data_IF_694191971907
#
_entry.id   IF_694191971907
#
_cell.length_a   1.000
_cell.length_b   1.000
_cell.length_c   1.000
_cell.angle_alpha   90.00
_cell.angle_beta   90.00
_cell.angle_gamma   90.00
#
_symmetry.space_group_name_H-M   'P 1'
#
loop_
_entity.id
_entity.type
_entity.pdbx_description
1 polymer ?
#
# COMPACT_ATOMS: atom_id res chain seq x y z
N UNK A 1 -78.93 -2.28 -14.96
CA UNK A 1 -78.23 -2.65 -16.50
C UNK A 1 -77.26 -2.06 -16.62
N UNK A 2 -76.11 -3.35 -16.91
CA UNK A 2 -75.99 -4.26 -18.23
C UNK A 2 -74.82 -2.96 -19.16
N UNK A 3 -73.98 -2.91 -20.28
CA UNK A 3 -73.12 -4.06 -20.12
C UNK A 3 -72.14 -3.69 -21.23
N UNK A 4 -70.55 -3.72 -20.84
CA UNK A 4 -70.00 -2.84 -22.34
C UNK A 4 -68.24 -3.44 -21.91
N UNK A 5 -67.80 -4.84 -22.86
CA UNK A 5 -66.30 -5.43 -22.46
C UNK A 5 -65.46 -4.64 -23.28
N UNK A 6 -64.02 -5.01 -22.72
CA UNK A 6 -62.92 -5.27 -23.05
C UNK A 6 -61.81 -4.12 -23.77
N UNK A 7 -60.81 -3.88 -23.06
CA UNK A 7 -59.10 -4.20 -23.65
C UNK A 7 -58.57 -4.22 -22.55
N UNK A 8 -57.58 -4.96 -22.47
CA UNK A 8 -56.33 -5.30 -22.08
C UNK A 8 -55.32 -4.95 -23.25
N UNK A 9 -54.34 -4.08 -22.06
CA UNK A 9 -52.62 -3.74 -23.27
C UNK A 9 -51.79 -3.11 -22.09
N UNK A 10 -51.21 -4.40 -21.60
CA UNK A 10 -50.17 -4.83 -20.28
C UNK A 10 -48.85 -3.94 -21.32
N UNK A 11 -48.49 -3.12 -21.24
CA UNK A 11 -47.12 -2.48 -22.11
C UNK A 11 -45.68 -3.01 -21.34
N UNK A 12 -45.27 -4.34 -21.25
CA UNK A 12 -44.20 -4.66 -21.31
C UNK A 12 -43.10 -4.16 -21.97
N UNK A 13 -42.33 -3.06 -21.52
CA UNK A 13 -41.27 -2.70 -22.43
C UNK A 13 -39.67 -3.61 -21.52
N UNK A 14 -39.61 -5.00 -22.62
CA UNK A 14 -38.61 -5.40 -22.52
C UNK A 14 -37.42 -4.48 -22.70
N UNK A 15 -35.86 -3.76 -21.85
CA UNK A 15 -34.71 -3.44 -22.14
C UNK A 15 -33.61 -4.66 -21.69
N UNK A 16 -33.64 -5.26 -22.35
CA UNK A 16 -32.46 -5.89 -22.41
C UNK A 16 -31.30 -5.05 -22.84
N UNK A 17 -30.42 -4.80 -22.23
CA UNK A 17 -28.67 -5.07 -22.48
C UNK A 17 -28.30 -3.21 -22.29
N UNK A 18 -27.65 -3.09 -21.20
CA UNK A 18 -26.10 -2.86 -20.73
C UNK A 18 -25.54 -3.10 -19.76
N UNK A 19 -24.53 -3.37 -19.59
CA UNK A 19 -24.10 -3.93 -18.24
C UNK A 19 -23.79 -2.73 -17.18
N UNK A 20 -24.13 -3.36 -15.73
CA UNK A 20 -22.84 -2.26 -14.50
C UNK A 20 -23.51 -1.50 -14.12
N UNK A 21 -24.92 -0.69 -13.42
CA UNK A 21 -25.04 0.24 -12.74
C UNK A 21 -26.26 0.39 -12.29
N UNK A 22 -26.12 0.91 -10.71
CA UNK A 22 -27.20 0.99 -9.79
C UNK A 22 -27.03 0.02 -8.73
N UNK A 23 -27.69 -1.56 -9.30
CA UNK A 23 -27.71 -2.62 -7.77
C UNK A 23 -26.41 -2.79 -7.28
N UNK A 24 -25.27 -2.58 -7.41
CA UNK A 24 -24.00 -2.75 -6.61
C UNK A 24 -24.00 -1.51 -5.78
N UNK A 25 -24.47 -0.75 -5.60
CA UNK A 25 -24.29 0.16 -4.57
C UNK A 25 -25.13 -0.43 -3.40
N UNK A 26 -25.92 -0.99 -3.09
CA UNK A 26 -26.49 -1.40 -2.20
C UNK A 26 -26.33 -2.95 -1.47
N UNK A 27 -25.32 -3.74 -2.30
CA UNK A 27 -24.58 -4.76 -1.88
C UNK A 27 -23.13 -4.71 -1.58
N UNK A 28 -22.59 -4.18 -0.26
CA UNK A 28 -20.88 -3.88 -0.65
C UNK A 28 -20.62 -4.81 0.05
N UNK A 29 -20.52 -6.37 -0.74
CA UNK A 29 -19.70 -7.37 -0.94
C UNK A 29 -18.59 -7.08 -1.88
N UNK A 30 -16.97 -7.11 -1.01
CA UNK A 30 -15.90 -6.79 -1.84
C UNK A 30 -15.70 -8.28 -2.21
N UNK A 31 -15.14 -8.27 -3.70
CA UNK A 31 -14.51 -9.42 -4.73
C UNK A 31 -13.59 -10.14 -3.94
N UNK A 32 -13.09 -10.07 -2.88
CA UNK A 32 -13.28 -11.23 -2.11
C UNK A 32 -14.14 -11.89 -1.27
N UNK A 33 -14.69 -10.99 -0.35
CA UNK A 33 -15.94 -11.90 0.15
C UNK A 33 -17.03 -12.68 -0.73
N UNK A 34 -16.54 -12.13 -2.06
CA UNK A 34 -17.93 -13.04 -2.39
C UNK A 34 -17.02 -14.31 -3.00
N UNK A 35 -15.73 -14.05 -3.10
CA UNK A 35 -14.87 -15.47 -3.34
C UNK A 35 -15.42 -16.28 -1.90
N UNK A 36 -15.20 -15.85 -1.02
CA UNK A 36 -15.06 -16.43 0.08
C UNK A 36 -16.75 -17.26 0.32
N UNK A 37 -18.04 -16.21 -0.10
CA UNK A 37 -19.21 -16.67 -0.05
C UNK A 37 -19.54 -17.89 -1.21
N UNK A 38 -19.09 -18.09 -2.56
CA UNK A 38 -18.76 -18.52 -3.94
C UNK A 38 -17.95 -20.23 -2.98
N UNK A 39 -16.58 -20.08 -1.98
CA UNK A 39 -16.88 -21.37 -1.62
C UNK A 39 -17.61 -21.67 -0.11
N UNK A 40 -18.06 -21.01 0.07
CA UNK A 40 -19.41 -21.45 1.17
C UNK A 40 -20.49 -22.12 0.35
N UNK A 41 -21.32 -21.31 -0.97
CA UNK A 41 -22.07 -22.17 -1.61
C UNK A 41 -21.68 -23.45 -2.86
N UNK A 42 -20.47 -23.79 -2.49
CA UNK A 42 -19.92 -24.81 -3.15
C UNK A 42 -19.30 -25.97 -2.06
N UNK A 43 -19.69 -25.46 -1.02
CA UNK A 43 -19.43 -26.95 0.28
C UNK A 43 -17.93 -26.99 0.42
N UNK A 44 -16.96 -26.08 -0.12
CA UNK A 44 -15.68 -26.45 -0.20
C UNK A 44 -14.97 -25.29 1.18
N UNK A 45 -15.56 -24.40 1.76
CA UNK A 45 -14.75 -23.64 3.17
C UNK A 45 -14.64 -24.71 3.88
N UNK A 46 -14.96 -25.77 4.34
CA UNK A 46 -14.60 -26.48 4.98
C UNK A 46 -13.68 -27.53 4.61
N UNK A 47 -12.82 -27.14 3.68
CA UNK A 47 -11.39 -28.49 3.34
C UNK A 47 -10.23 -27.81 3.56
N UNK A 48 -9.49 -28.25 4.20
CA UNK A 48 -8.11 -27.74 4.51
C UNK A 48 -7.75 -26.50 3.87
N UNK A 49 -7.72 -27.24 2.42
CA UNK A 49 -6.83 -25.25 1.51
C UNK A 49 -7.76 -24.25 1.82
N UNK A 50 -9.16 -24.38 1.61
CA UNK A 50 -9.85 -22.94 2.08
C UNK A 50 -9.93 -22.60 3.21
N UNK A 51 -10.05 -23.31 4.39
CA UNK A 51 -9.43 -23.21 5.15
C UNK A 51 -8.12 -22.16 5.88
N UNK A 52 -7.13 -22.89 5.03
CA UNK A 52 -6.20 -22.29 4.99
C UNK A 52 -5.94 -20.86 4.31
N UNK A 53 -6.26 -20.84 3.15
CA UNK A 53 -6.51 -19.26 2.84
C UNK A 53 -7.16 -18.28 2.87
N UNK A 54 -8.29 -18.98 3.75
CA UNK A 54 -9.48 -17.91 4.99
C UNK A 54 -8.18 -17.70 6.02
N UNK A 55 -7.76 -18.47 6.45
CA UNK A 55 -7.15 -18.12 7.67
C UNK A 55 -5.49 -17.16 7.28
N UNK A 56 -5.14 -17.45 6.12
CA UNK A 56 -3.79 -16.84 5.65
C UNK A 56 -4.25 -15.20 5.16
N UNK A 57 -5.81 -15.00 4.28
CA UNK A 57 -5.98 -13.79 4.75
C UNK A 57 -6.91 -12.84 5.75
N UNK A 58 -6.91 -14.02 7.01
CA UNK A 58 -6.96 -13.03 8.09
C UNK A 58 -5.95 -12.65 8.86
N UNK A 59 -4.95 -13.66 8.82
CA UNK A 59 -3.78 -13.42 9.61
C UNK A 59 -2.83 -12.04 8.98
N UNK A 60 -2.86 -11.83 8.10
CA UNK A 60 -1.92 -10.24 7.05
C UNK A 60 -2.20 -8.93 8.34
N UNK A 61 -3.44 -8.81 9.02
CA UNK A 61 -4.04 -7.94 10.17
C UNK A 61 -3.12 -7.92 11.46
N UNK A 62 -2.45 -8.95 11.46
CA UNK A 62 -1.60 -9.58 12.59
C UNK A 62 0.31 -9.64 12.43
N UNK A 63 -0.16 -10.57 10.93
CA UNK A 63 1.69 -10.43 10.74
C UNK A 63 1.30 -10.04 9.31
N UNK A 64 2.08 -8.46 8.92
CA UNK A 64 2.26 -7.65 7.89
C UNK A 64 3.84 -6.45 8.33
N UNK A 65 4.21 -7.09 6.96
CA UNK A 65 5.02 -6.06 7.12
C UNK A 65 5.37 -4.34 6.96
N UNK A 66 6.31 -4.23 7.79
CA UNK A 66 5.71 -2.24 7.95
C UNK A 66 6.89 -1.81 6.68
N UNK A 67 6.48 -1.05 5.82
CA UNK A 67 6.93 -0.67 4.66
C UNK A 67 7.15 0.94 5.05
N UNK A 68 7.75 1.91 4.28
CA UNK A 68 8.27 3.35 3.89
C UNK A 68 7.64 3.93 2.50
N UNK A 69 6.94 4.22 2.24
CA UNK A 69 6.61 4.62 1.47
C UNK A 69 7.41 6.20 0.65
N UNK A 70 7.53 5.85 -0.53
CA UNK A 70 7.00 5.20 -2.08
C UNK A 70 7.64 4.04 -1.69
N UNK A 71 6.80 3.11 -2.20
CA UNK A 71 7.30 1.56 -2.36
C UNK A 71 7.28 0.70 -3.31
N UNK A 72 8.07 -0.07 -3.99
CA UNK A 72 7.52 -0.66 -5.09
C UNK A 72 7.67 -2.65 -4.94
N UNK A 73 7.50 -3.26 -4.85
CA UNK A 73 8.31 -4.78 -4.82
C UNK A 73 7.19 -6.01 -6.08
N UNK A 74 8.15 -6.51 -6.67
CA UNK A 74 7.78 -7.91 -7.14
C UNK A 74 7.53 -9.40 -6.23
N UNK A 75 6.36 -9.65 -6.51
CA UNK A 75 6.45 -10.94 -5.44
C UNK A 75 5.25 -12.00 -5.94
N UNK A 76 5.86 -13.00 -5.46
CA UNK A 76 4.86 -14.85 -6.19
C UNK A 76 4.14 -15.06 -4.94
N UNK A 77 2.83 -16.06 -5.57
CA UNK A 77 1.96 -17.01 -4.69
C UNK A 77 2.41 -18.15 -5.22
N UNK A 78 2.50 -19.83 -4.91
CA UNK A 78 2.16 -20.92 -5.62
C UNK A 78 0.84 -21.40 -5.08
N UNK A 79 0.74 -22.04 -6.46
CA UNK A 79 -0.66 -23.02 -6.23
C UNK A 79 -0.98 -23.51 -5.00
N UNK A 80 0.07 -24.47 -4.88
CA UNK A 80 -0.07 -25.64 -3.31
C UNK A 80 0.05 -25.05 -1.89
N UNK A 81 0.18 -23.39 -1.81
CA UNK A 81 0.41 -23.23 -0.75
C UNK A 81 -0.39 -21.85 -0.35
N UNK A 82 -1.72 -21.94 0.27
CA UNK A 82 -2.52 -20.44 0.32
C UNK A 82 -1.75 -19.46 1.02
N UNK A 83 -1.86 -18.31 0.74
CA UNK A 83 -1.21 -17.50 1.47
C UNK A 83 -1.35 -15.90 0.51
N UNK A 84 -1.48 -14.91 1.45
CA UNK A 84 -1.80 -13.72 1.45
C UNK A 84 -0.48 -12.91 1.70
N UNK A 85 -0.15 -11.98 1.31
CA UNK A 85 0.72 -10.61 1.24
C UNK A 85 0.02 -9.52 1.64
N UNK A 86 0.59 -8.99 2.68
CA UNK A 86 0.27 -7.41 3.20
C UNK A 86 1.51 -6.46 3.49
N UNK A 87 0.95 -5.08 3.33
CA UNK A 87 1.87 -4.56 3.61
C UNK A 87 1.35 -3.20 3.92
N UNK A 88 1.87 -2.78 5.81
CA UNK A 88 1.15 -1.96 6.65
C UNK A 88 1.93 -0.41 6.32
N UNK A 89 1.85 0.51 6.60
CA UNK A 89 2.11 1.78 5.96
C UNK A 89 1.58 3.26 7.30
N UNK A 90 2.59 4.41 7.20
CA UNK A 90 1.72 4.94 7.80
C UNK A 90 1.42 5.82 6.48
N UNK A 91 0.23 7.00 6.68
CA UNK A 91 -0.69 8.12 5.73
C UNK A 91 -0.96 9.37 6.31
N UNK A 92 -1.01 10.41 5.93
CA UNK A 92 -1.32 11.39 6.46
C UNK A 92 -2.42 12.09 5.43
N UNK A 93 -3.19 12.91 6.14
CA UNK A 93 -4.49 13.86 5.60
C UNK A 93 -3.86 14.95 5.07
N UNK A 94 -4.60 14.35 3.07
CA UNK A 94 -3.92 15.48 2.33
C UNK A 94 -3.47 14.66 1.64
N UNK A 95 -3.14 13.47 1.73
CA UNK A 95 -2.68 12.16 0.52
C UNK A 95 -3.33 11.54 -0.15
N UNK A 96 -3.39 11.49 -0.93
CA UNK A 96 -3.85 10.72 -2.08
C UNK A 96 -2.93 9.02 -2.26
N UNK A 97 -3.03 8.08 -2.10
CA UNK A 97 -2.38 6.84 -2.35
C UNK A 97 -2.85 6.47 -3.61
N UNK A 98 -1.92 6.02 -4.44
CA UNK A 98 -1.86 5.33 -5.70
C UNK A 98 -1.06 4.39 -5.67
N UNK A 99 -1.97 3.23 -5.42
CA UNK A 99 -1.25 1.43 -6.00
C UNK A 99 -1.59 1.54 -7.35
N UNK A 100 -0.38 0.67 -8.21
CA UNK A 100 -0.45 0.52 -9.32
C UNK A 100 0.46 -0.73 -9.45
N UNK A 101 -0.16 -1.89 -10.24
CA UNK A 101 1.12 -3.19 -10.65
C UNK A 101 0.43 -3.98 -11.65
N UNK A 102 0.88 -5.23 -11.95
CA UNK A 102 0.70 -5.75 -12.91
C UNK A 102 0.42 -7.55 -12.46
N UNK A 103 -0.34 -8.26 -12.45
CA UNK A 103 -0.59 -9.98 -12.33
C UNK A 103 -0.40 -10.32 -13.52
N UNK A 104 0.56 -11.38 -13.51
CA UNK A 104 0.68 -12.50 -14.27
C UNK A 104 0.18 -14.23 -14.02
N UNK A 105 -0.92 -14.33 -14.25
CA UNK A 105 -1.72 -16.11 -13.82
C UNK A 105 -2.27 -15.95 -14.81
N UNK A 106 -3.12 -17.43 -14.84
CA UNK A 106 -3.92 -18.40 -15.37
C UNK A 106 -5.19 -17.76 -15.98
N UNK A 107 -5.54 -17.37 -17.12
CA UNK A 107 -6.55 -16.97 -17.38
C UNK A 107 -8.08 -17.17 -16.75
N UNK A 108 -8.24 -16.29 -15.95
CA UNK A 108 -9.68 -15.93 -15.12
C UNK A 108 -9.02 -16.19 -14.07
N UNK A 109 -7.99 -16.30 -13.04
CA UNK A 109 -7.41 -15.98 -11.88
C UNK A 109 -7.27 -14.84 -11.84
N UNK A 110 -7.92 -15.14 -10.32
CA UNK A 110 -8.30 -13.69 -9.54
C UNK A 110 -7.14 -12.94 -8.48
N UNK A 111 -6.66 -11.86 -8.63
CA UNK A 111 -5.92 -11.63 -7.74
C UNK A 111 -6.53 -10.29 -6.46
N UNK A 112 -7.00 -10.48 -5.57
CA UNK A 112 -7.85 -9.08 -4.81
C UNK A 112 -7.17 -8.55 -4.21
N UNK A 113 -6.99 -7.35 -3.78
CA UNK A 113 -6.28 -6.31 -3.74
C UNK A 113 -7.63 -5.60 -2.30
N UNK A 114 -7.53 -5.43 -1.23
CA UNK A 114 -7.79 -4.58 -0.09
C UNK A 114 -7.30 -3.81 0.53
N UNK A 115 -7.62 -2.48 0.63
CA UNK A 115 -7.09 -1.71 1.31
C UNK A 115 -7.58 -1.06 2.78
N UNK A 116 -7.25 -1.24 3.99
CA UNK A 116 -8.01 -1.10 4.89
C UNK A 116 -6.94 0.09 5.93
N UNK A 117 -7.94 1.26 6.59
CA UNK A 117 -7.56 1.88 7.54
C UNK A 117 -7.88 1.72 9.07
N UNK A 118 -6.83 2.04 9.59
CA UNK A 118 -6.99 1.83 10.88
C UNK A 118 -7.71 2.98 11.61
N UNK A 119 -9.03 2.85 12.57
CA UNK A 119 -10.31 3.41 13.02
C UNK A 119 -10.73 3.00 13.99
N UNK A 120 -10.80 3.53 15.44
CA UNK A 120 -11.05 3.28 16.60
C UNK A 120 -10.24 1.73 16.87
N UNK A 121 -9.17 1.81 16.57
CA UNK A 121 -8.42 0.35 17.16
C UNK A 121 -8.30 -0.54 16.02
N UNK A 122 -9.74 -1.07 15.17
CA UNK A 122 -10.03 -1.73 14.05
C UNK A 122 -9.53 -1.34 12.55
N UNK A 123 -9.48 -2.49 12.00
CA UNK A 123 -9.04 -2.43 10.78
C UNK A 123 -10.36 -2.24 10.09
N UNK A 124 -10.88 -1.03 9.09
CA UNK A 124 -11.79 -0.65 8.17
C UNK A 124 -11.52 -0.93 6.96
N UNK A 125 -12.40 -1.49 5.76
CA UNK A 125 -12.25 -1.41 4.07
C UNK A 125 -12.59 -0.10 4.09
N UNK A 126 -11.38 0.60 2.90
CA UNK A 126 -11.32 2.10 2.72
C UNK A 126 -11.53 2.00 1.20
N UNK A 127 -11.17 0.33 0.25
CA UNK A 127 -11.23 0.31 -1.27
C UNK A 127 -10.75 -0.66 -1.20
N UNK A 128 -11.17 -1.17 -2.83
CA UNK A 128 -11.01 -2.44 -3.09
C UNK A 128 -10.71 -2.28 -4.53
N UNK A 129 -10.46 -3.57 -5.19
CA UNK A 129 -10.29 -3.75 -6.52
C UNK A 129 -9.58 -5.57 -6.88
N UNK A 130 -9.76 -5.89 -8.20
CA UNK A 130 -9.58 -7.35 -8.17
C UNK A 130 -8.71 -7.25 -9.81
N UNK A 131 -7.82 -7.95 -9.69
CA UNK A 131 -7.13 -8.01 -11.29
C UNK A 131 -7.44 -9.43 -11.32
N UNK A 132 -7.34 -9.87 -12.61
CA UNK A 132 -8.10 -11.05 -13.52
C UNK A 132 -7.29 -11.19 -14.73
N UNK A 133 -6.43 -12.84 -14.47
CA UNK A 133 -4.98 -12.66 -15.04
C UNK A 133 -4.16 -12.14 -15.44
N UNK A 134 -3.71 -11.47 -16.43
CA UNK A 134 -2.75 -11.18 -17.24
C UNK A 134 -3.45 -9.32 -17.36
N UNK A 135 -3.39 -9.05 -16.44
CA UNK A 135 -3.62 -7.67 -16.18
C UNK A 135 -3.15 -6.60 -15.28
N UNK A 136 -3.08 -5.31 -15.66
CA UNK A 136 -2.73 -4.02 -14.77
C UNK A 136 -3.68 -3.84 -13.98
N UNK A 137 -3.39 -3.82 -12.69
CA UNK A 137 -4.32 -3.41 -11.66
C UNK A 137 -3.88 -1.71 -11.16
N UNK A 138 -5.12 -0.94 -10.69
CA UNK A 138 -4.98 0.05 -10.21
C UNK A 138 -6.32 0.27 -8.95
N UNK A 139 -5.58 1.19 -7.94
CA UNK A 139 -6.45 1.78 -6.76
C UNK A 139 -5.56 2.70 -6.35
N UNK A 140 -6.94 3.64 -5.70
CA UNK A 140 -7.26 5.19 -5.65
C UNK A 140 -7.61 5.30 -4.52
N UNK A 141 -7.07 5.87 -3.31
CA UNK A 141 -7.30 6.57 -1.95
C UNK A 141 -7.24 7.80 -1.42
N UNK A 142 -7.87 8.77 -1.32
CA UNK A 142 -7.42 10.07 -0.68
C UNK A 142 -7.82 9.96 0.90
N UNK A 143 -6.73 9.96 1.74
CA UNK A 143 -6.66 10.30 3.08
C UNK A 143 -7.32 11.54 3.75
N UNK A 144 -8.50 11.22 4.16
CA UNK A 144 -9.08 12.53 5.69
C UNK A 144 -8.55 12.42 6.44
N UNK A 145 -7.54 11.69 7.42
CA UNK A 145 -6.96 12.18 8.45
C UNK A 145 -5.72 11.03 8.51
N UNK A 146 -5.02 11.83 9.22
CA UNK A 146 -3.30 10.77 9.60
C UNK A 146 -3.91 9.45 10.28
N UNK A 147 -3.32 8.13 9.47
CA UNK A 147 -3.64 7.21 10.64
C UNK A 147 -1.97 6.17 9.76
N UNK A 148 -2.77 4.82 10.49
CA UNK A 148 -2.11 3.51 9.54
C UNK A 148 -2.65 2.75 8.50
N UNK A 149 -2.32 2.05 7.42
CA UNK A 149 -3.41 1.68 6.05
C UNK A 149 -2.54 0.22 6.15
N UNK A 150 -3.28 -0.32 5.62
CA UNK A 150 -2.95 -1.64 5.10
C UNK A 150 -3.33 -2.54 4.00
N UNK A 151 -2.64 -2.57 3.04
CA UNK A 151 -2.83 -3.03 1.83
C UNK A 151 -2.87 -5.15 2.05
N UNK A 152 -4.02 -5.31 1.62
CA UNK A 152 -3.92 -6.90 1.23
C UNK A 152 -3.70 -7.51 -0.17
N UNK A 153 -3.12 -8.31 -0.34
CA UNK A 153 -2.99 -8.76 -2.02
C UNK A 153 -3.11 -10.05 -1.68
N UNK A 154 -4.09 -11.18 -2.18
CA UNK A 154 -4.22 -12.57 -1.92
C UNK A 154 -4.96 -13.12 -3.30
N UNK A 155 -4.57 -13.88 -4.22
CA UNK A 155 -4.97 -15.08 -5.34
C UNK A 155 -5.99 -15.71 -4.93
N UNK A 156 -6.81 -16.16 -6.03
CA UNK A 156 -7.69 -17.13 -5.47
C UNK A 156 -7.02 -18.47 -5.06
N UNK A 157 -8.10 -19.61 -4.69
CA UNK A 157 -7.49 -20.72 -4.12
C UNK A 157 -6.69 -21.31 -5.29
N UNK A 158 -5.43 -22.39 -5.22
CA UNK A 158 -4.92 -23.38 -6.30
C UNK A 158 -4.24 -22.27 -7.35
N UNK A 159 -4.15 -20.86 -7.22
CA UNK A 159 -3.96 -19.90 -8.18
C UNK A 159 -1.76 -19.69 -7.78
N UNK A 160 -1.48 -20.03 -9.34
CA UNK A 160 -0.42 -19.61 -9.71
C UNK A 160 -0.49 -17.98 -9.67
N UNK A 161 0.64 -17.17 -8.98
CA UNK A 161 0.08 -15.59 -9.25
C UNK A 161 1.60 -14.97 -9.30
N UNK A 162 2.37 -14.20 -10.35
CA UNK A 162 3.30 -13.16 -10.20
C UNK A 162 2.76 -11.59 -9.97
N UNK A 163 2.93 -10.95 -9.46
CA UNK A 163 2.57 -9.70 -9.18
C UNK A 163 3.93 -8.62 -9.01
N UNK A 164 3.82 -7.50 -9.93
CA UNK A 164 3.93 -6.31 -9.94
C UNK A 164 3.78 -4.94 -8.90
N UNK A 165 4.00 -4.30 -8.01
CA UNK A 165 3.42 -3.42 -6.88
C UNK A 165 4.16 -2.02 -6.83
N UNK A 166 3.62 -1.10 -7.26
CA UNK A 166 4.22 -0.14 -6.63
C UNK A 166 3.10 0.81 -5.65
N UNK A 167 3.20 1.28 -4.55
CA UNK A 167 2.54 2.43 -3.62
C UNK A 167 3.28 3.16 -3.46
N UNK A 168 2.44 4.22 -3.60
CA UNK A 168 2.89 6.18 -4.21
C UNK A 168 1.73 7.08 -3.34
N UNK A 169 2.30 7.75 -2.61
CA UNK A 169 1.33 8.70 -2.07
C UNK A 169 1.65 10.13 -2.88
N UNK A 170 0.81 11.14 -2.93
CA UNK A 170 0.87 11.80 -4.09
C UNK A 170 -0.17 13.14 -3.02
N UNK A 171 -0.02 14.69 -3.48
CA UNK A 171 -0.90 15.44 -2.83
C UNK A 171 -1.67 15.53 -3.04
N UNK A 172 -3.09 16.01 -2.46
CA UNK A 172 -4.23 16.03 -2.60
C UNK A 172 -4.40 17.25 -3.77
N UNK A 173 -3.81 18.31 -3.55
CA UNK A 173 -3.74 19.88 -3.98
C UNK A 173 -2.87 19.99 -4.90
N UNK A 174 -2.72 20.77 -6.03
CA UNK A 174 -1.23 21.51 -6.44
C UNK A 174 -1.08 22.26 -5.94
N UNK A 175 0.58 22.58 -5.78
CA UNK A 175 1.29 23.74 -5.30
C UNK A 175 0.11 24.48 -6.20
N UNK A 176 0.17 25.72 -5.09
CA UNK A 176 -1.14 27.20 -5.47
C UNK A 176 -0.42 28.23 -5.75
N UNK A 177 1.21 27.97 -5.79
CA UNK A 177 2.05 28.88 -6.78
C UNK A 177 2.43 28.02 -7.75
N UNK A 178 2.38 28.89 -8.87
CA UNK A 178 2.97 28.61 -10.89
C UNK A 178 4.28 28.15 -10.52
N UNK A 179 4.72 27.00 -10.83
CA UNK A 179 6.07 26.44 -11.35
C UNK A 179 6.61 25.98 -9.65
N UNK A 180 6.17 26.40 -8.52
CA UNK A 180 6.82 26.20 -6.94
C UNK A 180 6.81 24.44 -7.37
N UNK A 181 8.36 24.17 -6.18
CA UNK A 181 8.81 22.94 -6.20
C UNK A 181 8.92 23.24 -4.49
N UNK A 182 8.75 21.37 -3.54
CA UNK A 182 9.10 21.57 -2.61
C UNK A 182 10.06 22.51 -1.92
N UNK A 183 10.92 22.89 -2.70
CA UNK A 183 11.94 23.70 -2.06
C UNK A 183 11.55 25.24 -1.78
N UNK A 184 10.57 25.69 -2.79
CA UNK A 184 10.04 27.10 -2.66
C UNK A 184 9.40 26.97 -1.31
N UNK A 185 8.91 25.97 -0.69
CA UNK A 185 8.28 25.83 0.84
C UNK A 185 9.03 26.38 1.87
N UNK A 186 9.56 27.43 2.31
CA UNK A 186 10.41 28.08 3.24
C UNK A 186 10.22 28.20 4.85
N UNK A 187 8.97 28.44 4.89
CA UNK A 187 8.50 28.12 6.63
C UNK A 187 7.29 27.27 6.62
N UNK A 188 7.64 26.72 7.67
CA UNK A 188 6.66 24.91 7.60
C UNK A 188 5.37 25.99 8.68
N UNK A 189 4.46 25.17 8.69
CA UNK A 189 3.11 25.23 10.04
C UNK A 189 3.87 24.95 11.33
N UNK A 190 3.23 25.35 12.45
CA UNK A 190 3.33 25.22 13.27
C UNK A 190 4.87 26.28 14.40
N UNK A 191 5.21 27.05 13.58
CA UNK A 191 6.68 27.80 13.34
C UNK A 191 5.75 28.97 14.48
N UNK A 192 6.70 29.73 15.66
CA UNK A 192 6.49 31.13 16.24
C UNK A 192 6.74 31.40 15.00
N UNK A 193 5.60 32.76 15.22
CA UNK A 193 5.17 34.13 14.64
C UNK A 193 4.86 35.05 15.72
N UNK A 194 5.92 36.37 15.51
CA UNK A 194 5.21 37.41 16.13
C UNK A 194 6.32 37.24 17.90
N UNK A 195 7.13 37.09 17.94
CA UNK A 195 8.15 36.75 18.98
C UNK A 195 7.58 35.28 20.02
N UNK A 196 6.91 34.56 19.65
CA UNK A 196 6.18 33.23 20.01
C UNK A 196 5.08 33.43 20.60
N UNK A 197 4.21 35.02 19.84
CA UNK A 197 2.70 35.26 20.48
C UNK A 197 1.96 34.07 19.88
N UNK A 198 2.17 33.77 18.82
CA UNK A 198 1.17 33.16 18.04
C UNK A 198 2.05 31.94 16.85
N UNK A 199 1.25 31.17 17.07
CA UNK A 199 1.74 29.60 15.50
C UNK A 199 1.19 30.14 14.19
N UNK A 200 2.17 29.71 13.40
CA UNK A 200 1.99 29.74 11.75
C UNK A 200 1.35 28.76 11.73
N UNK A 201 -0.06 29.46 10.90
CA UNK A 201 -1.15 28.70 10.93
C UNK A 201 -1.29 27.93 9.28
N UNK A 202 -0.12 27.64 8.29
CA UNK A 202 -0.44 27.76 7.22
C UNK A 202 0.68 27.54 6.74
N UNK A 203 1.54 27.50 5.43
CA UNK A 203 2.74 27.30 5.06
C UNK A 203 3.37 28.75 4.20
N UNK A 204 4.78 29.06 4.13
CA UNK A 204 4.75 30.19 3.19
C UNK A 204 5.86 29.26 2.09
N UNK A 205 5.06 29.88 0.77
CA UNK A 205 5.66 29.63 -0.44
C UNK A 205 6.18 30.71 -0.99
N UNK A 206 7.68 30.77 -1.17
CA UNK A 206 8.77 31.84 -2.04
C UNK A 206 8.72 31.88 -3.28
N UNK A 207 8.40 32.52 -3.81
CA UNK A 207 8.50 32.95 -5.38
C UNK A 207 8.72 34.60 -6.03
N UNK A 208 9.33 34.58 -6.48
CA UNK A 208 9.25 36.43 -7.31
C UNK A 208 7.79 37.02 -7.13
N UNK A 209 7.91 38.42 -6.53
CA UNK A 209 6.65 39.18 -6.62
C UNK A 209 6.22 39.02 -8.34
N UNK A 210 4.19 38.71 -8.68
CA UNK A 210 3.95 38.44 -9.58
C UNK A 210 3.61 37.29 -9.84
N UNK A 211 4.61 36.09 -9.54
CA UNK A 211 4.23 34.73 -9.58
C UNK A 211 2.58 34.73 -9.86
N UNK A 212 1.84 33.52 -10.66
CA UNK A 212 0.49 33.87 -9.97
C UNK A 212 0.47 32.84 -9.29
N UNK A 213 -0.62 32.62 -8.59
CA UNK A 213 -1.50 32.60 -7.46
C UNK A 213 -2.39 31.25 -8.02
N UNK A 214 -2.18 30.64 -8.44
CA UNK A 214 -3.66 29.11 -9.04
C UNK A 214 -4.18 28.52 -7.89
N UNK A 215 -5.43 28.33 -8.14
CA UNK A 215 -6.35 27.98 -7.61
C UNK A 215 -6.00 26.39 -7.15
N UNK A 216 -5.86 25.29 -6.22
CA UNK A 216 -5.42 24.53 -5.95
C UNK A 216 -6.36 23.14 -6.30
N UNK A 217 -7.69 23.39 -6.40
CA UNK A 217 -8.34 22.27 -7.04
C UNK A 217 -9.63 22.77 -7.35
N UNK A 218 -10.70 22.03 -7.40
CA UNK A 218 -12.02 23.24 -7.86
C UNK A 218 -12.76 23.50 -6.88
N UNK A 219 -13.40 24.51 -7.09
CA UNK A 219 -14.43 25.61 -5.94
C UNK A 219 -14.75 26.77 -6.12
N UNK A 220 -15.15 27.76 -5.04
CA UNK A 220 -15.33 28.98 -5.49
C UNK A 220 -14.79 30.17 -4.50
N UNK A 221 -14.43 31.18 -4.76
CA UNK A 221 -14.17 31.89 -4.40
C UNK A 221 -15.57 32.55 -3.41
N UNK A 222 -14.97 32.52 -1.80
CA UNK A 222 -15.68 33.06 -0.80
C UNK A 222 -15.76 34.39 -0.14
N UNK A 223 -14.21 34.49 -0.17
CA UNK A 223 -13.94 36.07 -0.49
C UNK A 223 -13.02 36.82 -0.72
N UNK A 224 -13.07 37.88 -1.09
CA UNK A 224 -11.55 38.56 -1.92
C UNK A 224 -11.61 39.84 -0.67
N UNK A 225 -10.44 40.27 -0.07
CA UNK A 225 -10.39 41.80 0.45
C UNK A 225 -8.77 41.94 0.74
N UNK A 226 -8.74 43.02 1.89
CA UNK A 226 -7.32 43.42 2.47
C UNK A 226 -7.43 43.50 4.09
N UNK A 227 -6.70 42.94 4.62
CA UNK A 227 -6.32 43.25 6.20
C UNK A 227 -4.89 43.46 6.64
N UNK A 228 -4.68 43.73 8.08
CA UNK A 228 -3.53 44.60 8.36
C UNK A 228 -2.76 43.60 8.46
N UNK A 229 -3.05 41.71 8.32
CA UNK A 229 -1.92 41.00 9.10
C UNK A 229 -1.57 40.54 7.25
N UNK A 230 -2.33 39.56 6.42
CA UNK A 230 -2.11 38.76 5.07
C UNK A 230 -2.52 40.13 4.50
N UNK A 231 -2.69 41.32 4.44
CA UNK A 231 -2.40 42.26 3.26
C UNK A 231 -3.82 42.20 2.20
N UNK A 232 -3.25 41.65 1.06
CA UNK A 232 -4.20 41.33 -0.20
C UNK A 232 -4.81 40.04 0.42
N UNK A 233 -5.95 39.33 -0.06
CA UNK A 233 -6.28 37.85 0.24
C UNK A 233 -7.38 37.74 -0.42
N UNK A 234 -7.32 36.23 -0.60
CA UNK A 234 -8.32 35.70 -1.49
C UNK A 234 -8.17 34.35 -0.23
N UNK A 235 -9.66 34.04 -0.48
CA UNK A 235 -10.52 32.97 -0.02
C UNK A 235 -11.17 32.28 -0.74
N UNK A 236 -11.10 30.87 -0.77
CA UNK A 236 -11.60 30.07 -1.34
C UNK A 236 -11.77 29.00 -0.73
N UNK A 237 -13.43 28.37 -1.31
CA UNK A 237 -13.86 27.19 -0.50
C UNK A 237 -13.92 26.04 -1.30
N UNK A 238 -13.08 25.22 -1.15
CA UNK A 238 -13.25 23.61 -1.96
C UNK A 238 -14.40 22.82 -2.04
N UNK A 239 -14.73 22.49 -2.90
CA UNK A 239 -15.86 21.52 -3.16
C UNK A 239 -16.17 20.03 -2.95
N UNK A 240 -14.76 19.50 -2.80
CA UNK A 240 -14.32 18.00 -2.76
C UNK A 240 -14.32 17.67 -1.24
N UNK A 241 -13.67 18.46 -0.10
CA UNK A 241 -13.01 18.57 0.70
C UNK A 241 -14.29 19.47 2.46
N UNK A 242 -14.79 20.29 1.56
CA UNK A 242 -15.46 21.48 2.71
C UNK A 242 -14.28 21.89 3.39
N UNK A 243 -12.84 22.20 2.75
CA UNK A 243 -11.86 23.09 3.15
C UNK A 243 -11.91 24.55 2.57
N UNK A 244 -11.59 25.53 3.75
CA UNK A 244 -11.26 27.17 2.75
C UNK A 244 -9.98 26.79 2.98
N UNK A 245 -9.87 27.56 2.01
CA UNK A 245 -8.28 27.96 1.35
C UNK A 245 -8.03 29.32 1.91
N UNK A 246 -6.92 29.98 2.41
CA UNK A 246 -6.51 31.31 2.40
C UNK A 246 -5.24 31.59 1.54
N UNK A 247 -5.24 32.46 0.95
CA UNK A 247 -3.83 33.10 0.12
C UNK A 247 -3.83 34.53 0.57
N UNK A 248 -2.77 34.80 1.21
CA UNK A 248 -2.31 35.94 2.19
C UNK A 248 -0.90 36.52 1.34
N UNK A 249 -0.84 37.88 1.29
CA UNK A 249 0.34 38.80 1.01
C UNK A 249 0.45 38.62 -0.72
N UNK A 250 -0.36 38.81 -0.95
CA UNK A 250 -0.92 38.82 -2.82
C UNK A 250 -0.81 40.38 -2.99
N UNK A 251 0.34 40.44 -4.23
CA UNK A 251 0.77 41.81 -4.92
C UNK A 251 -0.46 42.56 -5.64
N UNK A 252 -1.66 41.35 -5.95
CA UNK A 252 -2.86 41.64 -6.98
C UNK A 252 -3.76 40.39 -6.96
N UNK A 253 -5.04 41.10 -6.62
CA UNK A 253 -6.44 39.76 -6.74
C UNK A 253 -6.75 39.84 -7.94
N UNK A 254 -7.36 39.06 -8.59
CA UNK A 254 -7.73 38.84 -9.71
C UNK A 254 -8.95 38.01 -9.98
N UNK A 255 -9.32 37.94 -9.09
CA UNK A 255 -10.77 37.21 -8.92
C UNK A 255 -11.67 37.75 -8.02
N UNK A 256 -13.14 37.52 -7.91
CA UNK A 256 -14.60 38.12 -6.84
C UNK A 256 -14.88 37.23 -6.29
N UNK A 257 -15.48 37.68 -5.41
CA UNK A 257 -16.27 36.83 -4.73
C UNK A 257 -17.20 36.39 -5.27
N UNK A 258 -17.58 34.81 -5.08
CA UNK A 258 -18.74 34.05 -5.84
C UNK A 258 -18.17 33.39 -6.97
N UNK A 259 -17.11 33.75 -7.84
CA UNK A 259 -16.21 33.02 -8.92
C UNK A 259 -16.03 31.85 -8.77
N UNK A 260 -16.35 31.03 -9.52
CA UNK A 260 -15.86 29.53 -9.61
C UNK A 260 -14.99 29.65 -10.10
N UNK A 261 -13.98 28.79 -9.52
CA UNK A 261 -12.93 28.61 -9.97
C UNK A 261 -12.42 26.86 -10.19
N UNK A 262 -11.69 26.68 -11.64
CA UNK A 262 -11.26 24.98 -11.93
C UNK A 262 -9.68 24.94 -10.76
N UNK A 263 -9.43 23.99 -11.08
CA UNK A 263 -7.64 23.53 -10.80
C UNK A 263 -6.92 24.50 -11.84
N UNK A 264 -6.02 25.06 -11.41
CA UNK A 264 -4.98 25.96 -12.20
C UNK A 264 -5.50 27.68 -12.35
N UNK A 265 -6.34 27.62 -12.17
CA UNK A 265 -7.03 29.19 -12.71
C UNK A 265 -6.33 30.30 -11.52
N UNK A 266 -5.73 31.11 -12.13
CA UNK A 266 -5.26 32.00 -11.53
C UNK A 266 -5.72 33.25 -10.82
N UNK A 267 -5.66 33.37 -9.29
CA UNK A 267 -6.46 33.79 -8.11
C UNK A 267 -5.92 35.61 -7.83
N UNK A 268 -4.32 35.60 -8.15
CA UNK A 268 -3.72 36.29 -7.70
C UNK A 268 -2.37 36.38 -7.93
N UNK A 269 -1.59 37.15 -7.69
CA UNK A 269 -0.28 37.30 -8.02
C UNK A 269 0.98 37.56 -6.59
N UNK A 270 1.79 36.53 -6.45
CA UNK A 270 2.86 36.95 -5.35
C UNK A 270 2.98 38.10 -5.05
N UNK A 271 3.35 38.54 -3.85
CA UNK A 271 3.51 39.50 -3.34
C UNK A 271 4.21 39.80 -2.17
N UNK A 272 4.03 40.87 -1.05
CA UNK A 272 4.37 40.79 0.58
C UNK A 272 3.74 41.55 0.63
N UNK A 273 2.36 41.84 0.61
CA UNK A 273 1.39 42.87 1.21
C UNK A 273 1.09 42.57 2.65
N UNK A 274 1.07 43.53 3.27
CA UNK A 274 0.17 43.08 5.10
C UNK A 274 1.73 43.43 5.87
N UNK A 275 1.52 42.08 6.59
CA UNK A 275 2.75 42.34 7.80
C UNK A 275 4.05 41.88 7.30
N UNK A 276 3.98 40.98 6.20
CA UNK A 276 4.95 40.80 5.25
C UNK A 276 5.50 41.28 4.49
N UNK A 277 5.35 42.79 4.67
CA UNK A 277 5.95 44.13 3.98
C UNK A 277 7.53 44.12 3.74
N UNK A 278 8.68 44.12 5.10
CA UNK A 278 9.73 43.58 5.04
C UNK A 278 10.12 42.29 4.92
N UNK A 279 9.12 41.81 4.27
CA UNK A 279 10.19 40.55 3.95
C UNK A 279 10.32 39.72 2.59
N UNK A 280 11.01 38.73 1.82
CA UNK A 280 11.18 38.37 0.65
C UNK A 280 9.67 38.02 0.20
N UNK A 281 9.27 37.95 -1.43
CA UNK A 281 8.19 37.92 -1.65
C UNK A 281 8.00 36.24 -1.18
N UNK A 282 6.27 35.95 -0.97
CA UNK A 282 5.99 34.96 -0.88
C UNK A 282 4.63 34.86 -0.61
N UNK A 283 3.87 33.62 -1.14
CA UNK A 283 2.58 33.38 -0.84
C UNK A 283 2.37 32.64 0.72
N UNK A 284 1.40 33.42 1.96
CA UNK A 284 1.17 32.67 2.85
C UNK A 284 -0.06 31.83 2.69
N UNK A 285 -0.31 30.33 2.55
CA UNK A 285 -0.86 29.65 2.50
C UNK A 285 -1.68 28.63 3.04
N UNK A 286 -2.87 29.15 4.05
CA UNK A 286 -3.58 28.28 5.42
C UNK A 286 -4.81 27.12 4.77
N UNK A 287 -4.84 26.34 5.32
CA UNK A 287 -6.05 25.22 5.31
C UNK A 287 -7.07 25.54 6.33
N UNK A 288 -8.15 25.70 6.22
CA UNK A 288 -9.50 25.83 7.92
C UNK A 288 -10.47 24.72 7.33
N UNK A 289 -10.91 24.50 8.38
CA UNK A 289 -12.19 23.31 8.37
C UNK A 289 -13.01 24.02 10.13
N UNK A 290 -12.24 22.78 10.68
CA UNK A 290 -12.75 22.84 12.22
C UNK A 290 -11.47 23.20 12.90
N UNK A 291 -10.72 24.38 12.45
CA UNK A 291 -9.59 24.55 12.69
C UNK A 291 -8.02 24.76 11.71
N UNK A 292 -7.19 25.08 12.00
CA UNK A 292 -5.99 25.40 11.00
C UNK A 292 -5.58 23.93 10.32
N UNK A 293 -5.21 23.78 9.64
CA UNK A 293 -5.01 22.48 9.13
C UNK A 293 -3.22 22.69 8.28
N UNK A 294 -2.18 21.57 8.66
CA UNK A 294 -0.98 21.68 8.13
C UNK A 294 -1.10 21.41 6.66
N UNK A 295 -0.82 22.32 5.64
CA UNK A 295 -0.77 22.51 4.28
C UNK A 295 0.04 21.72 4.09
N UNK A 296 1.09 21.38 4.41
CA UNK A 296 2.31 20.61 4.23
C UNK A 296 2.09 19.41 2.95
N UNK A 297 1.34 18.69 3.87
CA UNK A 297 0.58 17.20 3.43
C UNK A 297 -0.49 17.30 2.00
N UNK A 298 -0.90 18.06 1.80
CA UNK A 298 -1.55 18.94 0.87
C UNK A 298 -1.54 18.95 -0.60
N UNK A 299 0.50 19.79 -0.39
CA UNK A 299 1.00 20.02 -1.87
C UNK A 299 2.18 19.74 -1.72
N UNK A 300 3.00 18.94 -0.56
CA UNK A 300 4.20 18.77 -0.95
C UNK A 300 4.26 17.36 -2.00
N UNK A 301 4.89 17.45 -2.81
CA UNK A 301 5.28 16.20 -3.80
C UNK A 301 6.26 15.48 -2.96
N UNK A 302 6.12 13.88 -3.80
CA UNK A 302 6.93 12.37 -3.05
C UNK A 302 7.57 12.34 -4.12
N UNK A 303 8.45 11.63 -3.89
CA UNK A 303 9.05 10.89 -5.00
C UNK A 303 8.21 9.85 -5.45
N UNK A 304 8.00 9.31 -6.92
CA UNK A 304 7.08 8.15 -7.03
C UNK A 304 8.14 6.83 -6.68
N UNK A 305 7.52 6.11 -6.46
CA UNK A 305 7.93 4.53 -6.54
C UNK A 305 8.35 4.04 -7.82
N UNK A 306 9.65 3.54 -7.22
CA UNK A 306 9.91 3.34 -8.90
C UNK A 306 9.34 1.76 -9.73
N UNK A 307 9.05 1.39 -10.76
CA UNK A 307 9.02 0.47 -11.33
C UNK A 307 9.38 -0.64 -10.50
N UNK A 308 8.70 -1.67 -10.26
CA UNK A 308 9.55 -2.71 -9.41
C UNK A 308 9.87 -3.40 -10.52
N UNK A 309 11.10 -3.80 -10.03
CA UNK A 309 12.61 -4.66 -11.43
C UNK A 309 11.41 -6.01 -11.27
N UNK A 310 11.39 -7.06 -12.08
CA UNK A 310 10.78 -8.33 -12.32
C UNK A 310 11.38 -8.97 -11.02
N UNK A 311 10.67 -9.93 -11.05
CA UNK A 311 11.35 -11.48 -9.88
C UNK A 311 12.05 -12.19 -10.79
N UNK A 312 13.38 -12.47 -10.36
CA UNK A 312 13.98 -13.64 -11.14
C UNK A 312 13.27 -14.68 -10.27
N UNK A 313 12.26 -15.38 -11.18
CA UNK A 313 11.31 -16.70 -11.36
C UNK A 313 12.57 -17.77 -10.74
N UNK A 314 13.59 -17.88 -11.63
CA UNK A 314 14.48 -19.01 -11.35
C UNK A 314 15.07 -18.83 -9.42
N UNK A 315 14.78 -18.07 -8.58
CA UNK A 315 15.11 -17.85 -7.72
C UNK A 315 13.94 -18.32 -6.51
N UNK A 316 12.21 -18.43 -7.26
CA UNK A 316 11.24 -18.75 -6.24
C UNK A 316 10.99 -20.17 -6.21
N UNK A 317 10.53 -20.81 -4.74
CA UNK A 317 10.36 -22.04 -4.33
C UNK A 317 11.72 -22.86 -4.14
N UNK A 318 12.79 -22.03 -4.45
CA UNK A 318 14.19 -23.17 -3.93
C UNK A 318 14.38 -22.36 -2.43
N UNK A 319 15.27 -23.66 -1.81
CA UNK A 319 15.29 -22.91 -0.20
C UNK A 319 16.63 -22.07 -0.45
N UNK A 320 16.69 -21.00 0.21
CA UNK A 320 17.40 -20.27 0.33
C UNK A 320 18.32 -20.35 1.67
N UNK A 321 19.38 -20.04 2.30
CA UNK A 321 20.40 -20.15 3.37
C UNK A 321 21.05 -18.50 3.30
N UNK A 322 21.62 -18.24 4.26
CA UNK A 322 22.15 -17.27 5.04
C UNK A 322 23.75 -17.63 4.67
N UNK A 323 24.84 -16.66 3.57
CA UNK A 323 26.09 -17.18 3.49
C UNK A 323 26.91 -16.42 4.45
N UNK A 324 26.88 -15.32 5.32
CA UNK A 324 27.74 -15.13 6.02
C UNK A 324 27.55 -15.12 7.08
N UNK A 325 28.39 -14.65 8.47
CA UNK A 325 28.31 -15.22 9.52
C UNK A 325 27.42 -14.62 10.48
N UNK A 326 26.81 -13.55 10.27
CA UNK A 326 25.58 -12.61 10.47
C UNK A 326 24.84 -11.86 9.51
N UNK A 327 23.68 -11.77 9.68
CA UNK A 327 23.21 -11.35 8.37
C UNK A 327 21.91 -10.51 9.31
N UNK A 328 21.77 -9.25 9.21
CA UNK A 328 19.72 -8.59 9.96
C UNK A 328 18.85 -9.04 8.88
N UNK A 329 18.04 -9.23 9.54
CA UNK A 329 16.59 -9.92 9.01
C UNK A 329 15.54 -8.53 9.44
N UNK A 330 15.39 -7.49 8.85
CA UNK A 330 14.60 -6.44 9.12
C UNK A 330 13.21 -6.12 8.79
N UNK A 331 12.46 -4.73 9.25
CA UNK A 331 11.18 -5.09 8.85
C UNK A 331 10.77 -4.16 7.61
N UNK A 332 11.97 -4.00 6.74
CA UNK A 332 11.97 -3.53 5.37
C UNK A 332 12.76 -3.09 4.76
N UNK A 333 12.63 -2.67 3.44
CA UNK A 333 13.64 -3.36 2.51
C UNK A 333 14.52 -2.04 2.45
N UNK A 334 15.96 -2.10 3.39
CA UNK A 334 16.91 -1.16 3.92
C UNK A 334 17.51 -1.34 5.14
N UNK A 335 18.45 -0.20 5.07
CA UNK A 335 19.94 -0.62 5.98
C UNK A 335 19.04 0.38 7.15
N UNK A 336 18.09 1.25 7.12
CA UNK A 336 17.56 2.28 8.19
C UNK A 336 16.82 1.52 8.61
N UNK A 337 15.93 0.03 8.65
CA UNK A 337 14.51 -0.51 8.94
C UNK A 337 15.11 -0.76 10.28
N UNK A 338 14.17 -1.24 11.31
CA UNK A 338 14.51 -1.59 12.56
C UNK A 338 14.98 -3.49 11.84
N UNK A 339 15.74 -3.85 12.65
CA UNK A 339 16.62 -5.06 13.21
C UNK A 339 15.17 -6.08 13.57
N UNK A 340 14.69 -6.93 13.04
CA UNK A 340 13.66 -8.06 13.88
C UNK A 340 14.30 -9.04 14.67
N UNK A 341 15.79 -9.63 14.01
CA UNK A 341 16.59 -10.55 14.26
C UNK A 341 17.62 -10.54 13.37
N UNK A 342 18.87 -11.14 14.71
CA UNK A 342 20.28 -11.89 13.69
C UNK A 342 20.13 -12.98 13.27
N UNK A 343 20.69 -13.04 12.20
CA UNK A 343 20.93 -14.47 11.45
C UNK A 343 21.85 -15.15 11.57
N UNK A 344 22.33 -16.74 11.20
CA UNK A 344 23.48 -16.82 11.19
C UNK A 344 23.83 -17.41 10.03
N UNK A 345 25.03 -18.40 10.06
CA UNK A 345 25.32 -18.68 8.89
C UNK A 345 24.34 -20.03 8.40
N UNK A 346 23.91 -20.64 7.40
CA UNK A 346 23.06 -21.83 6.81
C UNK A 346 21.85 -21.67 7.36
N UNK A 347 21.31 -20.36 8.21
CA UNK A 347 19.87 -20.15 7.97
C UNK A 347 19.08 -20.19 7.18
N UNK A 348 18.03 -20.66 7.16
CA UNK A 348 17.08 -21.19 6.63
C UNK A 348 16.34 -19.80 5.91
N UNK A 349 16.09 -19.64 4.76
CA UNK A 349 15.23 -18.24 4.25
C UNK A 349 14.32 -18.96 2.97
N UNK A 350 13.30 -18.37 2.66
CA UNK A 350 12.79 -18.74 1.72
C UNK A 350 12.11 -17.25 0.96
N UNK A 351 12.45 -16.85 -0.29
CA UNK A 351 12.18 -15.61 -0.86
C UNK A 351 10.49 -16.01 -1.32
N UNK A 352 9.90 -14.51 -0.88
CA UNK A 352 8.42 -14.21 -0.83
C UNK A 352 8.12 -13.11 -2.05
N UNK A 353 9.51 -12.11 -2.02
CA UNK A 353 9.24 -11.28 -2.97
C UNK A 353 10.58 -10.32 -3.40
N UNK A 354 10.73 -9.28 -4.38
CA UNK A 354 11.73 -8.22 -4.06
C UNK A 354 11.35 -6.93 -3.96
N UNK A 355 12.20 -6.10 -3.74
CA UNK A 355 12.31 -4.56 -3.52
C UNK A 355 14.04 -4.73 -3.72
N UNK A 356 14.18 -3.79 -4.96
CA UNK A 356 16.01 -3.76 -5.15
C UNK A 356 16.59 -4.42 -4.81
N UNK A 357 17.38 -4.23 -4.11
CA UNK A 357 18.30 -5.20 -3.72
C UNK A 357 18.34 -6.07 -2.68
N UNK A 358 17.21 -6.31 -1.87
CA UNK A 358 16.43 -6.53 -1.22
C UNK A 358 15.59 -7.61 -1.30
N UNK A 359 15.24 -8.70 -0.89
CA UNK A 359 14.48 -9.75 -0.91
C UNK A 359 13.43 -9.82 0.71
N UNK A 360 12.18 -9.78 0.29
CA UNK A 360 11.24 -10.28 0.96
C UNK A 360 11.46 -11.99 1.67
N UNK A 361 11.20 -12.55 2.78
CA UNK A 361 11.74 -13.14 2.80
C UNK A 361 10.80 -14.16 3.90
N UNK A 362 10.62 -15.23 3.83
CA UNK A 362 10.26 -16.13 5.17
C UNK A 362 11.18 -17.05 5.79
N UNK A 363 11.28 -17.15 7.24
CA UNK A 363 12.01 -17.82 8.09
C UNK A 363 10.80 -18.96 8.09
N UNK A 364 11.34 -20.64 8.24
CA UNK A 364 10.96 -21.73 9.29
C UNK A 364 10.01 -21.38 10.12
N UNK A 365 10.44 -20.38 11.58
CA UNK A 365 9.18 -19.71 11.87
C UNK A 365 7.79 -18.91 11.00
N UNK A 366 7.88 -18.85 10.10
CA UNK A 366 6.94 -18.20 9.10
C UNK A 366 7.25 -16.85 9.47
N UNK A 367 7.77 -16.10 10.48
CA UNK A 367 8.18 -14.76 10.15
C UNK A 367 8.65 -14.38 9.10
N UNK A 368 7.68 -13.18 8.93
CA UNK A 368 8.16 -12.24 7.49
C UNK A 368 9.09 -11.12 7.64
N UNK A 369 9.72 -10.38 6.80
CA UNK A 369 10.77 -9.75 7.23
C UNK A 369 11.35 -9.13 5.56
N UNK A 370 12.73 -8.62 5.76
CA UNK A 370 13.54 -8.65 4.17
C UNK A 370 15.28 -8.61 4.98
N UNK A 371 15.52 -9.18 4.23
CA UNK A 371 17.32 -9.52 4.09
C UNK A 371 17.71 -8.47 2.92
N UNK A 372 18.99 -8.38 2.85
CA UNK A 372 20.25 -8.15 1.59
C UNK A 372 19.98 -9.24 0.52
N UNK A 373 19.71 -9.34 -0.41
CA UNK A 373 20.40 -10.17 -1.50
C UNK A 373 21.69 -10.55 -1.62
N UNK A 374 22.77 -10.00 -0.93
CA UNK A 374 23.98 -10.29 -0.92
C UNK A 374 24.26 -11.54 0.14
N UNK A 375 23.26 -11.45 1.03
CA UNK A 375 24.03 -12.30 2.73
C UNK A 375 22.94 -13.55 2.23
N UNK A 376 22.27 -13.72 0.96
CA UNK A 376 21.78 -14.94 1.21
C UNK A 376 22.49 -15.98 -0.06
N UNK A 377 22.41 -16.97 -0.14
CA UNK A 377 22.69 -17.98 -1.65
C UNK A 377 21.64 -18.75 -1.38
N UNK A 378 21.28 -19.65 -2.61
CA UNK A 378 20.82 -21.00 -2.86
C UNK A 378 21.53 -21.88 -2.18
N UNK A 379 19.98 -22.45 -1.18
CA UNK A 379 20.88 -24.05 -0.66
C UNK A 379 20.57 -25.08 -1.74
N UNK A 380 21.85 -24.59 -2.26
CA UNK A 380 21.69 -26.17 -2.94
C UNK A 380 22.99 -26.95 -3.35
N UNK A 381 23.91 -27.03 -1.88
CA UNK A 381 24.77 -28.15 -1.22
C UNK A 381 25.22 -27.70 -0.15
N UNK A 382 25.70 -28.75 0.70
CA UNK A 382 26.31 -28.93 1.79
C UNK A 382 27.15 -30.02 2.01
N UNK A 383 27.04 -30.09 3.77
CA UNK A 383 28.06 -31.57 3.93
C UNK A 383 26.81 -32.81 4.29
N UNK A 384 27.58 -33.77 3.94
CA UNK A 384 26.49 -34.91 4.02
C UNK A 384 26.55 -34.97 5.64
N UNK A 385 25.80 -35.76 6.34
CA UNK A 385 25.18 -36.57 7.17
C UNK A 385 25.23 -38.12 7.07
N UNK A 386 25.00 -38.90 7.91
CA UNK A 386 24.65 -39.96 8.57
C UNK A 386 23.42 -39.66 9.33
N UNK A 387 22.71 -40.45 9.02
CA UNK A 387 21.23 -40.85 9.52
C UNK A 387 21.24 -41.93 10.40
N UNK A 388 21.45 -42.34 11.63
CA UNK A 388 21.70 -43.93 11.93
C UNK A 388 21.26 -44.35 12.45
N UNK A 389 20.00 -44.00 12.90
CA UNK A 389 18.74 -44.71 13.14
C UNK A 389 17.34 -44.18 12.57
N UNK A 390 15.83 -45.08 12.68
CA UNK A 390 14.62 -44.39 11.79
C UNK A 390 14.44 -43.52 12.25
N UNK A 391 14.49 -42.60 11.35
CA UNK A 391 14.24 -40.93 12.07
C UNK A 391 13.34 -40.69 10.78
N UNK A 392 11.95 -39.50 11.14
CA UNK A 392 10.65 -38.83 10.32
C UNK A 392 11.92 -37.64 9.04
N UNK A 393 11.32 -37.88 7.69
CA UNK A 393 12.21 -36.56 7.22
C UNK A 393 10.67 -36.02 7.15
N UNK A 394 10.84 -34.22 8.32
CA UNK A 394 9.48 -33.56 8.83
C UNK A 394 9.55 -32.67 7.36
N UNK A 395 7.75 -32.34 7.41
CA UNK A 395 7.37 -31.25 6.43
C UNK A 395 8.19 -29.86 6.78
N UNK A 396 8.02 -29.68 8.14
CA UNK A 396 8.42 -28.31 8.54
C UNK A 396 9.59 -28.35 10.06
N UNK A 397 10.31 -27.12 10.39
CA UNK A 397 11.03 -27.55 11.31
C UNK A 397 10.80 -27.29 12.81
N UNK A 398 9.83 -28.27 13.00
CA UNK A 398 8.97 -28.30 14.34
C UNK A 398 8.49 -29.59 14.65
N UNK A 399 8.99 -29.81 16.27
CA UNK A 399 9.18 -31.40 16.59
C UNK A 399 7.43 -32.47 15.82
N UNK A 400 6.58 -31.96 15.98
CA UNK A 400 5.23 -32.65 15.66
C UNK A 400 5.11 -31.98 14.41
N UNK A 401 5.41 -31.94 13.07
CA UNK A 401 5.67 -31.52 12.02
C UNK A 401 4.89 -33.10 11.30
N UNK A 402 4.20 -32.63 10.35
CA UNK A 402 3.93 -34.47 9.12
C UNK A 402 5.10 -34.88 8.88
N UNK A 403 5.62 -36.13 9.43
CA UNK A 403 6.49 -36.95 8.40
C UNK A 403 6.52 -36.80 6.86
N UNK A 404 7.08 -36.05 6.34
CA UNK A 404 7.25 -36.75 4.72
C UNK A 404 7.52 -38.30 3.97
N UNK A 405 8.42 -38.52 4.76
CA UNK A 405 8.84 -39.78 5.22
C UNK A 405 9.42 -40.90 5.83
N UNK A 406 10.01 -41.62 6.28
CA UNK A 406 11.18 -42.25 7.48
C UNK A 406 12.22 -42.74 6.74
N UNK A 407 13.64 -42.29 7.30
CA UNK A 407 14.74 -42.69 6.90
C UNK A 407 14.98 -44.24 6.98
N UNK A 408 15.60 -44.96 6.30
CA UNK A 408 15.62 -46.81 6.28
C UNK A 408 17.04 -46.59 7.01
N UNK A 409 17.62 -46.81 8.03
CA UNK A 409 18.32 -47.30 8.63
C UNK A 409 19.69 -47.84 7.77
N UNK A 410 21.15 -47.59 7.66
CA UNK A 410 21.43 -46.60 8.00
C UNK A 410 21.11 -45.59 6.30
N UNK A 411 21.05 -44.07 6.70
CA UNK A 411 20.91 -43.48 5.41
C UNK A 411 21.96 -41.75 5.04
N UNK A 412 22.72 -41.98 4.17
CA UNK A 412 23.22 -40.54 4.19
C UNK A 412 22.28 -39.48 3.26
N UNK A 413 22.45 -38.27 4.01
CA UNK A 413 21.68 -37.21 3.73
C UNK A 413 22.62 -35.76 3.70
N UNK A 414 22.08 -35.33 2.66
CA UNK A 414 23.08 -33.84 2.47
C UNK A 414 21.91 -32.82 3.17
N UNK A 415 23.14 -31.87 3.82
CA UNK A 415 22.40 -30.48 4.99
C UNK A 415 22.51 -29.18 3.97
N UNK A 416 21.16 -28.90 3.22
CA UNK A 416 21.34 -27.69 2.74
C UNK A 416 21.10 -26.56 3.73
N UNK A 417 20.16 -26.27 5.04
CA UNK A 417 20.04 -25.35 5.52
C UNK A 417 20.05 -25.35 6.81
N UNK A 418 19.65 -24.47 8.22
CA UNK A 418 19.53 -24.79 9.38
C UNK A 418 18.15 -24.12 9.24
N UNK A 419 17.76 -24.61 10.97
CA UNK A 419 16.90 -23.51 11.68
C UNK A 419 16.87 -24.21 13.15
N UNK A 420 17.28 -23.50 14.01
CA UNK A 420 17.65 -23.73 15.46
C UNK A 420 18.52 -25.23 15.37
N UNK A 421 17.78 -26.07 16.27
CA UNK A 421 18.43 -27.88 16.09
C UNK A 421 17.86 -28.13 14.85
N UNK A 422 16.95 -28.01 14.01
CA UNK A 422 16.92 -28.38 12.81
C UNK A 422 17.61 -27.69 11.44
N UNK A 423 17.95 -29.52 10.78
CA UNK A 423 18.15 -29.17 9.75
C UNK A 423 17.52 -29.62 8.39
N UNK A 424 17.77 -28.86 7.74
CA UNK A 424 16.63 -29.06 5.78
C UNK A 424 18.23 -30.40 5.21
N UNK A 425 17.31 -30.87 5.19
CA UNK A 425 17.86 -31.51 4.52
C UNK A 425 17.72 -32.37 3.47
N UNK A 426 18.17 -32.47 1.55
CA UNK A 426 17.80 -33.43 0.54
C UNK A 426 18.64 -35.42 0.74
N UNK A 427 17.44 -35.77 0.93
CA UNK A 427 17.84 -37.68 0.19
C UNK A 427 18.37 -37.88 -0.80
N UNK A 428 19.38 -39.01 -0.96
CA UNK A 428 19.42 -39.75 -2.20
C UNK A 428 18.94 -39.50 -3.55
N UNK A 429 17.19 -39.80 -3.28
CA UNK A 429 16.42 -39.29 -3.77
C UNK A 429 15.26 -38.16 -4.22
N UNK A 430 16.62 -37.38 -4.10
CA UNK A 430 16.09 -36.19 -4.25
C UNK A 430 15.00 -35.10 -3.62
N UNK A 431 14.41 -35.54 -2.52
CA UNK A 431 13.49 -35.31 -1.41
C UNK A 431 13.86 -34.57 -0.05
N UNK A 432 13.24 -33.47 -0.10
CA UNK A 432 13.36 -32.14 0.86
C UNK A 432 12.88 -32.02 2.00
N UNK A 433 13.44 -32.11 3.27
CA UNK A 433 12.48 -31.98 4.60
C UNK A 433 13.42 -31.55 5.60
N UNK A 434 13.03 -31.53 6.44
CA UNK A 434 13.52 -31.13 7.86
C UNK A 434 13.96 -33.01 8.78
N UNK A 435 15.05 -32.35 9.66
CA UNK A 435 15.29 -33.92 10.23
C UNK A 435 15.87 -33.11 12.08
N UNK A 436 14.92 -33.66 12.96
CA UNK A 436 15.40 -33.11 14.42
C UNK A 436 16.71 -33.44 14.69
N UNK A 437 17.54 -32.58 15.36
CA UNK A 437 19.16 -32.79 15.89
C UNK A 437 19.45 -34.29 15.99
#
# INVERSE_FOLDING_TARGET
MRNGLFYLSILILLLAGCNGSIKQAFTRTTPYEEYIRSLEKAELNNTPMARAWIAAGQQVFNDSVIVNLPMSEAGYFSAGEPAARAYRFEVREGQVLTITGKSEAEANARLFLDLYIMKNSEWQLAAHTVSVGDTIFQLSHEFRNDGRALLRLQPELLTRAYYTISISPSPALVNPVSGASNRSIGSLYGVDRDGGRRSHEGVDIFAPRGTPVIAPTNGYISRVGTNNLGGKVVWMQDQARGQVYYFAHLDSQLVQTGRKVVQGDTLGLVGNTGNARTTPPHLHFGIYQRGSKDPINYIRTMEIAATALPLDTAVMAKPFKVNTLKANFRTGPGEKHPVLEGLTRDTYVEILGQSGDWYRVRLASQKQGYISKKLISPATGGSAIEISARAPLLSAAKPDAVPITYFKEPSSVEVLAQYQNFRLVRTGDGLVGWVAP
#
